data_IF_680162172651
#
_entry.id   IF_680162172651
#
_cell.length_a   1.000
_cell.length_b   1.000
_cell.length_c   1.000
_cell.angle_alpha   90.00
_cell.angle_beta   90.00
_cell.angle_gamma   90.00
#
_symmetry.space_group_name_H-M   'P 1'
#
loop_
_entity.id
_entity.type
_entity.pdbx_description
1 polymer ?
#
# COMPACT_ATOMS: atom_id res chain seq x y z
N UNK A 1 -0.10 -19.63 -19.56
CA UNK A 1 -0.80 -21.20 -19.70
C UNK A 1 -0.86 -21.47 -17.89
N UNK A 2 0.07 -20.74 -17.36
CA UNK A 2 0.78 -20.67 -15.78
C UNK A 2 -0.28 -20.36 -14.56
N UNK A 3 -0.77 -19.25 -15.65
CA UNK A 3 -1.86 -17.99 -14.73
C UNK A 3 -3.45 -18.44 -15.14
N UNK A 4 -3.44 -19.47 -15.70
CA UNK A 4 -4.94 -19.99 -16.27
C UNK A 4 -5.33 -21.07 -14.99
N UNK A 5 -4.39 -21.70 -14.67
CA UNK A 5 -4.70 -22.77 -13.78
C UNK A 5 -4.79 -22.75 -12.65
N UNK A 6 -4.67 -21.24 -11.84
CA UNK A 6 -5.30 -20.97 -10.79
C UNK A 6 -4.35 -21.53 -9.12
N UNK A 7 -2.65 -22.16 -9.85
CA UNK A 7 -2.27 -22.70 -8.79
C UNK A 7 -0.96 -21.86 -7.82
N UNK A 8 -1.43 -20.21 -8.03
CA UNK A 8 -0.64 -19.36 -6.98
C UNK A 8 -1.56 -18.80 -5.90
N UNK A 9 -1.78 -19.52 -4.72
CA UNK A 9 -2.21 -18.97 -3.93
C UNK A 9 -1.94 -17.99 -3.25
N UNK A 10 -2.36 -16.89 -2.87
CA UNK A 10 -2.36 -15.75 -1.88
C UNK A 10 -1.53 -14.19 -3.17
N UNK A 11 -1.80 -14.39 -4.09
CA UNK A 11 -1.75 -13.13 -4.95
C UNK A 11 -3.03 -12.89 -6.24
N UNK A 12 -3.86 -12.53 -6.11
CA UNK A 12 -4.88 -11.91 -6.80
C UNK A 12 -4.01 -11.04 -7.95
N UNK A 13 -3.35 -11.92 -8.52
CA UNK A 13 -2.99 -11.52 -9.96
C UNK A 13 -4.18 -10.87 -10.71
N UNK A 14 -4.25 -9.42 -10.69
CA UNK A 14 -4.62 -8.64 -11.70
C UNK A 14 -4.57 -9.11 -13.21
N UNK A 15 -5.34 -9.73 -13.37
CA UNK A 15 -5.40 -10.74 -15.07
C UNK A 15 -5.14 -9.25 -16.11
N UNK A 16 -3.77 -9.58 -16.54
CA UNK A 16 -3.46 -9.09 -17.47
C UNK A 16 -4.09 -8.98 -18.60
N UNK A 17 -4.74 -8.99 -19.04
CA UNK A 17 -5.54 -9.12 -20.42
C UNK A 17 -5.02 -8.21 -21.59
N UNK A 18 -4.59 -8.80 -22.05
CA UNK A 18 -3.76 -8.10 -22.83
C UNK A 18 -2.25 -7.86 -23.71
N UNK A 19 -1.43 -8.34 -23.48
CA UNK A 19 0.37 -8.61 -23.03
C UNK A 19 0.60 -10.02 -23.87
N UNK A 20 -0.10 -10.54 -24.56
CA UNK A 20 0.11 -12.23 -25.03
C UNK A 20 0.71 -12.28 -26.28
N UNK A 21 0.54 -10.64 -27.13
CA UNK A 21 0.87 -11.10 -28.27
C UNK A 21 2.56 -10.94 -28.76
N UNK A 22 3.39 -10.67 -27.46
CA UNK A 22 5.00 -9.86 -26.95
C UNK A 22 5.81 -10.73 -26.64
N UNK A 23 5.15 -12.00 -26.01
CA UNK A 23 6.02 -12.80 -25.11
C UNK A 23 7.04 -12.50 -23.86
N UNK A 24 6.19 -11.32 -23.94
CA UNK A 24 7.26 -11.12 -22.47
C UNK A 24 6.42 -11.30 -21.00
N UNK A 25 7.03 -12.56 -20.58
CA UNK A 25 6.53 -13.25 -19.24
C UNK A 25 7.05 -11.87 -18.28
N UNK A 26 6.23 -10.88 -17.23
CA UNK A 26 6.92 -10.19 -16.71
C UNK A 26 7.10 -11.18 -15.45
N UNK A 27 8.08 -11.34 -14.73
CA UNK A 27 8.29 -12.11 -13.55
C UNK A 27 7.32 -11.22 -12.49
N UNK A 28 6.89 -11.87 -11.18
CA UNK A 28 6.16 -11.24 -10.33
C UNK A 28 7.57 -10.16 -9.30
N UNK A 29 8.59 -10.83 -9.14
CA UNK A 29 9.67 -10.74 -8.67
C UNK A 29 9.87 -9.31 -9.32
N UNK A 30 10.00 -8.26 -10.67
CA UNK A 30 10.07 -6.93 -11.26
C UNK A 30 9.02 -6.22 -11.01
N UNK A 31 8.16 -6.99 -10.61
CA UNK A 31 6.42 -6.21 -10.41
C UNK A 31 6.89 -5.57 -9.02
N UNK A 32 7.11 -6.33 -8.18
CA UNK A 32 7.83 -6.47 -6.82
C UNK A 32 8.46 -5.05 -6.57
N UNK A 33 9.62 -5.66 -7.53
CA UNK A 33 11.10 -4.12 -7.36
C UNK A 33 10.35 -2.60 -7.87
N UNK A 34 9.78 -2.74 -9.03
CA UNK A 34 8.75 -1.55 -9.59
C UNK A 34 8.01 -1.21 -8.51
N UNK A 35 7.11 -1.93 -7.93
CA UNK A 35 6.24 -1.15 -6.99
C UNK A 35 7.44 -0.18 -5.70
N UNK A 36 8.47 -1.16 -5.50
CA UNK A 36 9.01 -0.73 -4.22
C UNK A 36 10.24 0.62 -4.96
N UNK A 37 10.01 0.42 -6.45
CA UNK A 37 10.84 1.68 -6.27
C UNK A 37 9.89 2.86 -6.55
N UNK A 38 8.59 3.00 -7.19
CA UNK A 38 7.83 4.15 -7.45
C UNK A 38 7.31 4.47 -5.87
N UNK A 39 7.07 3.82 -5.13
CA UNK A 39 6.30 4.22 -4.17
C UNK A 39 6.97 3.78 -2.65
N UNK A 40 7.80 3.27 -2.34
CA UNK A 40 8.85 3.18 -0.94
C UNK A 40 9.42 4.92 -1.19
N UNK A 41 9.59 4.41 0.58
CA UNK A 41 10.53 6.15 1.16
C UNK A 41 11.04 5.35 2.28
N UNK A 42 11.90 6.42 2.57
CA UNK A 42 13.11 6.07 3.58
C UNK A 42 12.76 5.28 4.89
N UNK A 43 11.41 5.29 5.49
CA UNK A 43 11.10 4.56 6.01
C UNK A 43 10.54 3.33 5.97
N UNK A 44 10.61 2.82 4.78
CA UNK A 44 10.37 1.18 4.53
C UNK A 44 9.37 0.89 2.90
N UNK A 45 8.61 0.47 3.19
CA UNK A 45 7.92 -0.31 1.49
C UNK A 45 5.89 0.66 2.15
N UNK A 46 5.94 1.40 1.01
CA UNK A 46 4.66 1.73 0.66
C UNK A 46 3.99 1.01 -0.61
N UNK A 47 2.86 -0.53 -0.12
CA UNK A 47 2.41 -0.86 -0.62
C UNK A 47 1.13 -0.70 -0.97
N UNK A 48 0.66 -1.06 -2.08
CA UNK A 48 -0.52 -0.89 -2.49
C UNK A 48 -1.73 -1.49 -2.25
N UNK A 49 -2.83 -1.07 -1.27
CA UNK A 49 -3.94 -1.57 -0.64
C UNK A 49 -4.57 -2.93 -1.18
N UNK A 50 -4.47 -3.29 -2.43
CA UNK A 50 -4.54 -3.98 -3.17
C UNK A 50 -3.67 -5.54 -3.53
N UNK A 51 -2.50 -5.26 -2.99
CA UNK A 51 -0.94 -5.85 -3.14
C UNK A 51 -0.29 -6.49 -1.57
N UNK A 52 -0.49 -5.63 -1.06
CA UNK A 52 -0.41 -5.82 0.19
C UNK A 52 -0.40 -7.12 0.93
N UNK A 53 0.05 -7.95 1.34
CA UNK A 53 -0.40 -9.07 1.91
C UNK A 53 -1.36 -8.86 3.41
N UNK A 54 -0.70 -8.18 4.33
CA UNK A 54 -1.75 -7.38 5.01
C UNK A 54 -2.12 -5.89 4.94
N UNK A 55 -3.29 -5.71 5.03
CA UNK A 55 -3.81 -4.48 4.49
C UNK A 55 -4.38 -3.72 5.83
N UNK A 56 -4.60 -4.24 6.89
CA UNK A 56 -4.59 -3.68 8.19
C UNK A 56 -4.13 -4.21 9.32
N UNK A 57 -3.24 -3.61 10.08
CA UNK A 57 -2.39 -3.78 11.34
C UNK A 57 -3.26 -3.16 12.45
N UNK A 58 -3.73 -3.96 13.61
CA UNK A 58 -3.93 -3.79 14.55
C UNK A 58 -2.95 -3.40 15.50
N UNK A 59 -3.03 -2.27 16.30
CA UNK A 59 -1.50 -2.25 17.37
C UNK A 59 -2.75 -1.60 18.84
N UNK A 60 -2.66 -3.06 19.77
CA UNK A 60 -3.15 -2.14 21.01
C UNK A 60 -2.27 -1.53 22.20
N UNK A 61 -2.41 -0.43 22.30
CA UNK A 61 -1.63 0.44 22.83
C UNK A 61 -1.67 -0.05 24.42
N UNK A 62 -1.14 -0.18 24.96
CA UNK A 62 -0.69 -0.55 26.72
C UNK A 62 -1.50 -2.28 26.64
N UNK A 63 -1.26 -2.99 25.87
CA UNK A 63 -1.90 -4.31 25.70
C UNK A 63 -2.09 -5.15 27.10
N UNK A 64 -1.43 -4.42 28.23
CA UNK A 64 -1.90 -5.30 29.65
C UNK A 64 -2.80 -4.78 30.51
N UNK A 65 -3.60 -3.44 29.84
CA UNK A 65 -4.56 -3.27 30.46
C UNK A 65 -5.85 -4.00 29.87
N UNK A 66 -7.11 -3.79 30.89
CA UNK A 66 -7.83 -5.15 31.04
C UNK A 66 -8.70 -4.81 29.95
N UNK A 67 -8.89 -5.70 29.16
CA UNK A 67 -9.80 -5.35 27.89
C UNK A 67 -9.17 -5.03 26.66
N UNK A 68 -8.21 -4.28 26.53
CA UNK A 68 -7.48 -3.90 25.09
C UNK A 68 -7.21 -4.98 24.45
N UNK A 69 -6.59 -5.97 25.23
CA UNK A 69 -6.26 -6.85 23.96
C UNK A 69 -7.42 -8.14 23.51
N UNK A 70 -8.71 -8.09 24.12
CA UNK A 70 -9.68 -8.69 23.86
C UNK A 70 -10.66 -7.77 22.49
N UNK A 71 -10.75 -6.65 22.76
CA UNK A 71 -11.10 -5.30 21.84
C UNK A 71 -10.66 -5.63 20.34
N UNK A 72 -9.13 -5.48 20.85
CA UNK A 72 -8.20 -5.85 19.68
C UNK A 72 -8.34 -7.20 18.37
N UNK A 73 -8.57 -8.41 19.15
CA UNK A 73 -9.41 -9.45 18.70
C UNK A 73 -10.42 -9.54 18.33
N UNK A 74 -11.18 -8.74 18.83
CA UNK A 74 -13.07 -8.19 18.48
C UNK A 74 -13.02 -7.45 17.20
N UNK A 75 -12.22 -6.54 17.34
CA UNK A 75 -12.40 -5.92 15.69
C UNK A 75 -11.44 -6.63 15.11
N UNK A 76 -10.15 -7.60 14.69
CA UNK A 76 -9.56 -7.96 13.67
C UNK A 76 -10.98 -9.02 13.23
N UNK A 77 -11.22 -10.04 14.27
CA UNK A 77 -12.55 -10.97 14.02
C UNK A 77 -13.81 -10.38 13.19
N UNK A 78 -14.38 -8.99 13.26
CA UNK A 78 -15.11 -7.71 12.47
C UNK A 78 -14.56 -7.58 10.73
N UNK A 79 -12.72 -7.18 10.95
CA UNK A 79 -12.68 -7.07 9.75
C UNK A 79 -11.90 -7.80 8.92
N UNK A 80 -11.86 -9.22 9.48
CA UNK A 80 -10.96 -10.43 8.37
C UNK A 80 -12.05 -10.88 7.57
N UNK A 81 -13.25 -10.30 7.92
CA UNK A 81 -14.25 -10.91 6.47
C UNK A 81 -13.79 -10.36 5.10
N UNK A 82 -13.87 -8.90 5.46
CA UNK A 82 -13.44 -8.08 4.16
C UNK A 82 -11.97 -7.88 3.76
N UNK A 83 -10.98 -7.72 4.90
CA UNK A 83 -9.43 -7.74 4.71
C UNK A 83 -8.43 -8.41 5.42
N UNK A 84 -7.23 -8.23 5.22
CA UNK A 84 -6.17 -9.44 5.11
C UNK A 84 -5.70 -8.48 6.33
N UNK A 85 -6.21 -8.96 8.01
CA UNK A 85 -5.64 -7.84 8.80
C UNK A 85 -5.09 -8.89 9.99
N UNK A 86 -4.02 -8.54 10.77
CA UNK A 86 -2.93 -8.63 11.46
C UNK A 86 -3.21 -8.05 12.36
N UNK A 87 -3.35 -8.75 13.79
CA UNK A 87 -3.05 -8.07 15.07
C UNK A 87 -1.93 -8.17 15.46
N UNK A 88 -0.78 -7.02 16.18
CA UNK A 88 0.40 -7.03 16.54
C UNK A 88 0.02 -6.69 18.38
N UNK A 89 0.38 -8.22 18.54
CA UNK A 89 0.37 -8.62 20.67
C UNK A 89 1.71 -8.79 21.01
N UNK A 90 2.90 -8.67 20.18
CA UNK A 90 4.17 -8.92 20.39
C UNK A 90 4.84 -7.29 22.04
N UNK A 91 5.34 -7.81 22.56
CA UNK A 91 5.36 -7.20 24.06
C UNK A 91 6.81 -6.21 23.51
N UNK A 92 6.71 -5.37 22.11
CA UNK A 92 7.16 -4.58 21.92
C UNK A 92 6.93 -3.30 22.45
N UNK A 93 7.12 -2.01 22.35
CA UNK A 93 7.02 -1.08 22.49
C UNK A 93 5.92 -0.50 21.63
N UNK A 94 5.45 0.25 21.74
CA UNK A 94 4.06 0.71 20.35
C UNK A 94 5.09 1.80 19.09
N UNK A 95 5.86 2.32 19.41
CA UNK A 95 6.75 3.49 18.98
C UNK A 95 7.90 1.92 17.48
N UNK A 96 7.92 1.17 18.20
CA UNK A 96 8.36 -0.36 17.60
C UNK A 96 7.62 -1.06 16.68
N UNK A 97 6.83 -1.30 17.04
CA UNK A 97 5.13 -1.57 16.55
C UNK A 97 4.81 -0.56 15.38
N UNK A 98 4.67 0.48 15.70
CA UNK A 98 4.58 1.18 14.16
C UNK A 98 5.77 1.22 13.11
N UNK A 99 6.92 1.49 13.76
CA UNK A 99 8.11 1.73 12.46
C UNK A 99 7.59 0.21 11.89
N UNK A 100 7.56 -1.23 12.38
CA UNK A 100 7.97 -2.24 12.00
C UNK A 100 6.76 -2.31 10.84
N UNK A 101 5.12 -1.91 11.23
CA UNK A 101 4.33 -2.00 10.50
C UNK A 101 4.81 -0.66 9.02
N UNK A 102 5.37 0.11 8.99
CA UNK A 102 6.18 1.40 8.34
C UNK A 102 6.88 0.63 7.29
N UNK A 103 8.22 -0.10 7.96
CA UNK A 103 8.96 -1.10 7.17
C UNK A 103 8.13 -1.87 5.79
N UNK A 104 7.22 -2.33 6.60
CA UNK A 104 6.46 -3.77 6.06
C UNK A 104 5.97 -2.94 5.10
N UNK A 105 5.16 -2.14 5.19
CA UNK A 105 4.90 -0.72 3.93
C UNK A 105 2.73 -1.50 4.18
N UNK A 106 2.49 -1.71 5.89
CA UNK A 106 1.11 -2.39 5.37
C UNK A 106 0.24 -0.61 5.13
N UNK A 107 -0.49 -0.80 4.48
CA UNK A 107 -1.07 0.36 4.11
C UNK A 107 -1.75 1.02 5.28
N UNK A 108 -2.81 0.29 6.00
CA UNK A 108 -3.15 0.83 7.66
C UNK A 108 -2.67 0.28 8.68
N UNK A 109 -2.77 0.93 9.17
CA UNK A 109 -2.64 0.59 10.94
C UNK A 109 -3.76 1.25 11.76
N UNK A 110 -4.15 0.22 12.52
CA UNK A 110 -5.68 0.45 13.72
C UNK A 110 -5.18 0.79 15.05
N UNK A 111 -4.72 1.82 15.16
CA UNK A 111 -4.20 2.15 17.03
C UNK A 111 -5.39 1.72 17.78
N UNK A 112 -5.63 1.09 18.91
CA UNK A 112 -6.58 1.26 20.27
C UNK A 112 -5.87 1.23 21.56
N UNK A 113 -6.72 2.06 21.99
CA UNK A 113 -6.08 2.04 23.88
C UNK A 113 -7.07 2.21 24.47
N UNK A 114 -6.75 1.91 26.08
CA UNK A 114 -7.76 1.83 27.17
C UNK A 114 -8.54 3.37 27.21
N UNK A 115 -7.96 4.27 26.55
CA UNK A 115 -8.73 5.94 26.09
C UNK A 115 -9.25 5.60 25.11
N UNK A 116 -9.21 5.00 24.00
CA UNK A 116 -10.24 4.98 22.79
C UNK A 116 -11.06 3.75 23.11
N UNK A 117 -10.93 3.30 23.75
CA UNK A 117 -12.18 2.28 24.18
C UNK A 117 -13.10 2.61 24.78
N UNK A 118 -12.94 3.06 25.82
CA UNK A 118 -14.02 4.19 26.52
C UNK A 118 -14.93 5.47 25.94
N UNK A 119 -13.94 5.95 25.21
CA UNK A 119 -14.80 6.82 24.25
C UNK A 119 -15.47 6.19 22.94
N UNK A 120 -14.99 5.07 22.94
CA UNK A 120 -15.82 4.23 21.34
C UNK A 120 -15.09 4.20 20.49
N UNK A 121 -13.39 4.74 20.00
CA UNK A 121 -12.97 5.02 18.92
C UNK A 121 -11.75 4.15 18.78
N UNK A 122 -11.30 4.34 17.77
CA UNK A 122 -10.22 4.13 17.33
C UNK A 122 -8.98 4.70 16.11
N UNK A 123 -7.84 4.64 16.31
CA UNK A 123 -7.58 5.78 15.30
C UNK A 123 -6.93 5.07 14.22
N UNK A 124 -7.39 5.59 13.08
CA UNK A 124 -6.92 4.95 11.78
C UNK A 124 -5.62 5.72 11.11
N UNK A 125 -4.01 5.15 10.90
CA UNK A 125 -3.18 6.07 10.03
C UNK A 125 -2.93 5.44 8.85
N UNK A 126 -2.74 5.75 7.89
CA UNK A 126 -2.60 5.86 6.68
C UNK A 126 -1.14 5.63 6.67
N UNK A 127 -0.55 4.51 5.77
CA UNK A 127 0.97 4.32 5.04
C UNK A 127 1.23 5.55 4.83
N UNK A 128 1.02 5.94 3.69
CA UNK A 128 1.36 6.78 2.69
C UNK A 128 1.79 8.21 3.05
N UNK A 129 0.63 8.92 3.66
CA UNK A 129 0.53 10.17 4.26
C UNK A 129 0.65 10.31 5.89
N UNK A 130 0.43 9.08 6.26
CA UNK A 130 0.70 9.32 7.84
C UNK A 130 -0.45 9.96 8.43
N UNK A 131 -1.40 10.06 7.65
CA UNK A 131 -3.07 10.82 8.18
C UNK A 131 -3.40 10.41 9.41
N UNK A 132 -4.12 10.76 10.37
CA UNK A 132 -4.56 10.26 11.47
C UNK A 132 -5.79 10.29 11.44
N UNK A 133 -7.09 9.81 11.03
CA UNK A 133 -8.52 9.45 11.10
C UNK A 133 -8.92 9.00 12.35
N UNK A 134 -9.88 9.71 13.55
CA UNK A 134 -10.32 8.98 14.42
C UNK A 134 -11.86 8.39 13.78
N UNK A 135 -12.43 7.29 13.69
CA UNK A 135 -13.18 6.63 13.50
C UNK A 135 -13.95 5.77 14.68
N UNK A 136 -15.15 6.04 15.14
CA UNK A 136 -16.09 5.38 15.62
C UNK A 136 -16.10 3.41 15.85
N UNK A 137 -15.67 2.70 16.50
CA UNK A 137 -15.24 1.19 16.47
C UNK A 137 -16.68 0.75 15.55
N UNK A 138 -18.09 1.50 15.29
CA UNK A 138 -18.87 0.68 15.32
C UNK A 138 -18.76 0.76 13.52
N UNK A 139 -18.46 1.75 13.25
CA UNK A 139 -18.11 2.58 11.43
C UNK A 139 -16.73 1.98 10.86
N UNK A 140 -16.16 1.67 12.16
CA UNK A 140 -14.50 1.42 11.60
C UNK A 140 -14.37 0.63 10.27
N UNK A 141 -15.15 -0.71 9.99
CA UNK A 141 -15.16 -1.29 8.68
C UNK A 141 -15.41 -0.72 7.60
N UNK A 142 -16.37 0.35 7.59
CA UNK A 142 -16.52 1.09 6.52
C UNK A 142 -15.68 2.52 6.34
N UNK A 143 -15.23 2.98 7.40
CA UNK A 143 -13.71 3.56 7.52
C UNK A 143 -12.31 3.36 6.36
N UNK A 144 -12.26 1.89 7.28
CA UNK A 144 -11.04 1.57 6.66
C UNK A 144 -11.43 0.87 5.16
N UNK A 145 -12.54 0.72 4.59
CA UNK A 145 -12.95 0.52 3.49
C UNK A 145 -12.05 1.75 2.48
N UNK A 146 -13.26 2.97 2.69
CA UNK A 146 -13.11 4.30 2.16
C UNK A 146 -11.30 4.65 2.47
N UNK A 147 -10.58 4.27 3.48
CA UNK A 147 -9.57 4.93 3.58
C UNK A 147 -8.34 4.19 2.83
N UNK A 148 -8.72 2.91 2.18
CA UNK A 148 -7.54 1.62 1.60
C UNK A 148 -8.33 2.22 0.48
N UNK A 149 -9.60 2.14 -0.54
CA UNK A 149 -9.82 2.52 -1.47
C UNK A 149 -9.46 4.54 -1.98
N UNK A 150 -9.38 5.00 -1.31
CA UNK A 150 -8.67 6.43 -1.35
C UNK A 150 -6.82 6.59 -1.63
N UNK A 151 -6.00 5.72 -0.59
CA UNK A 151 -4.96 5.30 -0.70
C UNK A 151 -4.76 4.39 -1.96
N UNK A 152 -5.05 3.59 -2.27
CA UNK A 152 -4.99 2.87 -3.74
C UNK A 152 -5.14 3.55 -4.87
N UNK A 153 -6.16 4.88 -4.64
CA UNK A 153 -6.45 5.91 -5.71
C UNK A 153 -5.51 7.27 -5.83
N UNK A 154 -4.94 7.73 -4.91
CA UNK A 154 -4.37 8.61 -4.41
C UNK A 154 -2.65 8.00 -4.58
N UNK A 155 -1.92 6.80 -4.46
CA UNK A 155 -1.17 6.48 -4.78
C UNK A 155 -1.00 5.86 -6.28
N UNK A 156 -1.59 5.96 -7.28
CA UNK A 156 -2.06 5.65 -8.52
C UNK A 156 -1.93 7.15 -9.34
N UNK A 157 -2.56 8.24 -9.12
CA UNK A 157 -2.43 9.03 -9.12
C UNK A 157 -1.22 9.73 -9.11
N UNK A 158 -0.55 9.60 -7.83
CA UNK A 158 0.74 10.37 -7.98
C UNK A 158 2.17 10.04 -8.39
N UNK A 159 1.99 8.42 -8.95
CA UNK A 159 2.61 7.90 -9.91
C UNK A 159 1.99 8.18 -11.14
N UNK A 160 0.75 8.87 -11.54
CA UNK A 160 0.86 9.15 -12.70
C UNK A 160 0.93 10.44 -13.30
N UNK A 161 1.13 11.21 -11.86
CA UNK A 161 1.40 12.94 -11.90
C UNK A 161 2.64 12.66 -11.97
N UNK A 162 3.49 12.08 -11.50
CA UNK A 162 5.23 11.93 -11.70
C UNK A 162 5.57 11.50 -12.91
N UNK A 163 4.67 10.48 -13.30
CA UNK A 163 4.82 10.08 -14.80
C UNK A 163 4.93 10.85 -16.02
N UNK A 164 3.89 11.63 -15.93
CA UNK A 164 3.67 12.99 -16.75
C UNK A 164 4.52 14.17 -16.99
N UNK A 165 4.70 14.50 -15.40
CA UNK A 165 5.57 15.68 -15.19
C UNK A 165 7.25 15.33 -15.38
N UNK A 166 7.59 14.19 -16.00
CA UNK A 166 8.69 13.40 -16.27
C UNK A 166 8.86 13.01 -17.45
N UNK A 167 8.17 12.94 -18.48
CA UNK A 167 7.88 12.95 -20.11
C UNK A 167 8.04 13.66 -21.13
N UNK A 168 8.44 13.57 -21.71
CA UNK A 168 9.08 14.93 -22.58
C UNK A 168 9.00 14.52 -24.09
N UNK A 169 8.57 15.43 -24.83
CA UNK A 169 8.80 15.06 -26.27
C UNK A 169 10.06 16.09 -27.41
N UNK A 170 10.62 14.83 -27.90
CA UNK A 170 11.78 14.99 -28.46
C UNK A 170 11.00 14.96 -30.18
N UNK A 171 11.49 15.95 -30.83
CA UNK A 171 10.90 16.08 -32.40
C UNK A 171 12.34 15.43 -33.50
N UNK A 172 13.37 16.74 -32.64
CA UNK A 172 15.18 16.47 -33.48
C UNK A 172 15.93 15.31 -32.48
N UNK A 173 17.11 14.98 -33.18
CA UNK A 173 17.98 14.17 -32.48
C UNK A 173 18.50 14.73 -31.68
N UNK A 174 18.88 16.28 -32.03
CA UNK A 174 19.57 17.21 -31.25
C UNK A 174 18.53 17.48 -29.72
N UNK A 175 17.34 17.67 -30.07
CA UNK A 175 16.70 18.01 -28.62
C UNK A 175 16.55 16.46 -28.58
N UNK A 176 16.20 15.21 -28.75
CA UNK A 176 16.45 14.33 -27.67
C UNK A 176 17.83 13.84 -26.89
N UNK A 177 18.76 14.07 -27.19
CA UNK A 177 20.06 14.36 -26.38
C UNK A 177 20.55 15.11 -25.14
N UNK A 178 19.63 16.83 -26.09
CA UNK A 178 20.02 17.30 -24.97
C UNK A 178 18.75 17.26 -23.85
N UNK A 179 17.61 16.60 -23.91
CA UNK A 179 16.95 16.35 -23.08
C UNK A 179 17.68 15.25 -22.13
N UNK A 180 18.10 14.26 -22.86
CA UNK A 180 18.33 12.73 -22.15
C UNK A 180 19.84 13.04 -20.93
N UNK A 181 20.03 14.47 -21.15
CA UNK A 181 21.29 14.74 -20.70
C UNK A 181 21.06 15.60 -19.73
N UNK A 182 20.31 16.49 -19.56
CA UNK A 182 19.37 17.31 -18.85
C UNK A 182 18.48 16.94 -18.03
N UNK A 183 17.47 16.15 -18.52
CA UNK A 183 16.43 15.57 -17.78
C UNK A 183 16.40 14.40 -17.38
N UNK A 184 15.89 13.76 -16.37
CA UNK A 184 15.98 12.78 -15.82
C UNK A 184 14.13 12.19 -15.83
N UNK A 185 13.87 11.02 -16.39
CA UNK A 185 12.59 11.08 -16.92
C UNK A 185 12.32 10.14 -18.37
N UNK A 186 11.30 9.85 -19.43
CA UNK A 186 10.59 9.42 -20.16
C UNK A 186 10.98 10.58 -21.55
N UNK A 187 11.70 10.07 -22.25
CA UNK A 187 11.51 10.35 -23.48
C UNK A 187 11.07 10.25 -24.73
N UNK A 188 9.78 10.85 -25.44
CA UNK A 188 8.85 10.30 -26.30
C UNK A 188 9.50 10.75 -27.60
N UNK A 189 9.64 10.16 -28.62
CA UNK A 189 10.35 10.36 -29.80
C UNK A 189 10.06 9.40 -31.17
N UNK A 190 10.38 10.03 -32.65
CA UNK A 190 9.74 9.26 -33.46
C UNK A 190 10.51 7.99 -33.83
N UNK A 191 10.43 7.18 -33.83
CA UNK A 191 11.44 5.57 -34.24
C UNK A 191 12.01 6.10 -35.56
N UNK A 192 13.00 5.87 -35.94
CA UNK A 192 13.59 6.84 -37.09
C UNK A 192 14.12 5.07 -37.59
N UNK A 193 13.91 4.11 -37.35
CA UNK A 193 14.39 3.02 -38.40
C UNK A 193 15.53 2.56 -37.74
#
# INVERSE_FOLDING_TARGET
QLLSEGKVSGLDIVELKGYTSSGIALSVCRLIGAIIMVHGDDNGLVLPPRVAPTQVCIIPIRQQAEGVLDKAYELRDRLKSNFRVKVDDTDKSPGWKFAECEMRGIPVRVEIGPKDIEAGVAVIVRRDTREKITANIDELAEKVAEVLETEQHDMLERARTHRENHTYDAVTKEEFKQIADEKPGFIRAMWCG
#
